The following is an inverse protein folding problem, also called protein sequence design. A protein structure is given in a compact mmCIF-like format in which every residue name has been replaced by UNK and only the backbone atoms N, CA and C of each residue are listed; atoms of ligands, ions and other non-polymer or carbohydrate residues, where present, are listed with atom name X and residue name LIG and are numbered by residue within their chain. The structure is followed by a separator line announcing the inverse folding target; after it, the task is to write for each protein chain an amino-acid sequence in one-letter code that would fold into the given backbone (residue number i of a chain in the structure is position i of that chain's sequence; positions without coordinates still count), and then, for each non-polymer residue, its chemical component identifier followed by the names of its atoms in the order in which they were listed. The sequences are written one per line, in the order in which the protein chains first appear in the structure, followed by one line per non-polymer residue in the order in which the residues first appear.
data_IF_647967467108
#
_entry.id   IF_647967467108
#
_cell.length_a   1.000
_cell.length_b   1.000
_cell.length_c   1.000
_cell.angle_alpha   90.00
_cell.angle_beta   90.00
_cell.angle_gamma   90.00
#
_symmetry.space_group_name_H-M   'P 1'
#
loop_
_entity.id
_entity.type
_entity.pdbx_description
1 polymer ?
#
# COMPACT_ATOMS: atom_id res chain seq x y z
N UNK A 1 20.23 58.13 80.77
CA UNK A 1 19.34 58.64 79.57
C UNK A 1 20.02 58.03 78.34
N UNK A 2 20.02 57.12 78.06
CA UNK A 2 19.17 57.08 76.37
C UNK A 2 19.95 57.32 75.05
N UNK A 3 20.67 56.10 74.38
CA UNK A 3 19.67 54.76 73.75
C UNK A 3 21.14 54.03 72.79
N UNK A 4 21.20 52.62 73.47
CA UNK A 4 20.32 52.09 72.65
C UNK A 4 20.90 52.10 70.96
N UNK A 5 22.10 50.58 71.27
CA UNK A 5 22.60 49.68 70.21
C UNK A 5 21.56 49.60 68.48
N UNK A 6 22.33 49.81 67.28
CA UNK A 6 22.07 48.45 66.35
C UNK A 6 22.61 48.02 65.58
N UNK A 7 22.35 46.73 65.56
CA UNK A 7 23.50 45.74 64.17
C UNK A 7 23.54 45.96 63.10
N UNK A 8 24.82 46.01 62.50
CA UNK A 8 24.94 45.98 60.73
C UNK A 8 24.02 44.46 60.30
N UNK A 9 23.54 45.56 58.95
CA UNK A 9 22.77 44.42 58.01
C UNK A 9 23.77 43.82 57.23
N UNK A 10 24.32 42.62 57.14
CA UNK A 10 24.28 41.76 56.02
C UNK A 10 24.52 42.49 54.18
N UNK A 11 26.09 42.09 53.64
CA UNK A 11 26.04 42.61 52.51
C UNK A 11 25.73 40.96 52.14
N UNK A 12 24.76 40.28 51.20
CA UNK A 12 24.43 39.29 50.62
C UNK A 12 25.50 39.07 49.04
N UNK A 13 26.25 38.43 49.07
CA UNK A 13 26.97 38.58 47.66
C UNK A 13 26.77 37.28 46.95
N UNK A 14 26.18 37.45 46.12
CA UNK A 14 25.27 36.74 44.81
C UNK A 14 26.01 36.13 43.88
N UNK A 15 26.75 35.06 44.01
CA UNK A 15 27.87 34.57 43.32
C UNK A 15 26.84 33.76 42.17
N UNK A 16 26.98 34.59 40.95
CA UNK A 16 26.88 33.78 39.60
C UNK A 16 27.26 32.35 39.31
N UNK A 17 26.69 31.48 39.67
CA UNK A 17 27.20 29.94 39.09
C UNK A 17 27.00 29.99 37.60
N UNK A 18 28.19 29.82 36.92
CA UNK A 18 28.29 29.36 35.71
C UNK A 18 28.47 28.12 35.46
N UNK A 19 26.97 27.47 35.22
CA UNK A 19 27.11 25.92 34.91
C UNK A 19 27.41 25.88 33.57
N UNK A 20 29.06 24.94 33.17
CA UNK A 20 28.81 24.48 31.74
C UNK A 20 27.52 23.75 31.18
N UNK A 21 27.23 23.73 30.62
CA UNK A 21 26.08 23.07 29.83
C UNK A 21 26.94 21.95 28.87
N UNK A 22 26.86 20.86 30.01
CA UNK A 22 27.06 19.75 29.09
C UNK A 22 26.96 19.39 27.80
N UNK A 23 26.89 19.43 26.69
CA UNK A 23 26.19 18.81 25.57
C UNK A 23 26.26 17.39 25.81
N UNK A 24 25.49 16.70 25.64
CA UNK A 24 25.63 15.15 25.80
C UNK A 24 25.29 15.15 24.13
N UNK A 25 26.13 14.42 23.74
CA UNK A 25 26.20 14.29 22.41
C UNK A 25 24.25 13.29 22.15
N UNK A 26 23.45 14.32 21.09
CA UNK A 26 22.46 13.12 21.08
C UNK A 26 22.74 11.80 20.00
N UNK A 27 22.79 10.92 20.73
CA UNK A 27 23.26 9.64 20.81
C UNK A 27 21.93 9.43 19.41
N UNK A 28 22.10 9.09 18.23
CA UNK A 28 20.83 8.92 17.13
C UNK A 28 20.30 7.51 17.05
N UNK A 29 19.31 6.89 17.59
CA UNK A 29 19.04 5.64 18.17
C UNK A 29 18.95 4.82 16.87
N UNK A 30 20.15 3.50 17.46
CA UNK A 30 19.95 2.67 16.39
C UNK A 30 18.68 2.33 16.15
N UNK A 31 18.11 2.25 15.53
CA UNK A 31 16.69 1.27 14.97
C UNK A 31 17.45 0.13 14.71
N UNK A 32 16.73 -0.69 15.03
CA UNK A 32 17.50 -1.82 14.86
C UNK A 32 15.82 -2.68 14.76
N UNK A 33 15.81 -3.10 13.34
CA UNK A 33 14.72 -4.14 12.70
C UNK A 33 14.96 -5.10 13.11
N UNK A 34 13.89 -5.92 14.04
CA UNK A 34 13.71 -7.42 15.04
C UNK A 34 13.53 -8.37 13.36
N UNK A 35 14.18 -8.85 13.06
CA UNK A 35 14.02 -9.93 11.80
C UNK A 35 14.17 -11.59 12.01
N UNK A 36 13.38 -12.22 11.53
CA UNK A 36 12.81 -13.85 11.79
C UNK A 36 14.22 -14.75 11.42
N UNK A 37 15.25 -14.79 11.86
CA UNK A 37 16.32 -15.59 11.40
C UNK A 37 15.51 -16.76 11.13
N UNK A 38 14.47 -17.54 11.83
CA UNK A 38 13.48 -18.64 11.99
C UNK A 38 13.09 -18.76 10.81
N UNK A 39 12.10 -18.08 10.46
CA UNK A 39 11.43 -17.83 9.16
C UNK A 39 12.17 -17.56 7.87
N UNK A 40 13.00 -16.64 7.88
CA UNK A 40 14.25 -16.90 6.65
C UNK A 40 14.50 -18.28 6.60
N UNK A 41 15.08 -19.32 7.62
CA UNK A 41 15.80 -20.26 7.36
C UNK A 41 14.11 -20.95 6.58
N UNK A 42 13.24 -20.97 7.15
CA UNK A 42 12.04 -21.99 6.61
C UNK A 42 11.79 -21.61 5.12
N UNK A 43 11.72 -19.89 4.89
CA UNK A 43 11.65 -19.48 3.56
C UNK A 43 12.92 -19.84 2.38
N UNK A 44 13.97 -19.67 3.02
CA UNK A 44 14.95 -20.43 2.07
C UNK A 44 14.87 -21.88 1.92
N UNK A 45 14.40 -22.80 2.49
CA UNK A 45 14.28 -24.12 2.39
C UNK A 45 12.76 -24.38 1.42
N UNK A 46 11.90 -23.63 1.41
CA UNK A 46 10.81 -23.12 0.68
C UNK A 46 11.11 -22.98 -0.48
N UNK A 47 12.06 -22.09 -0.88
CA UNK A 47 12.92 -21.72 -2.23
C UNK A 47 13.47 -23.10 -2.93
N UNK A 48 13.98 -23.59 -2.10
CA UNK A 48 15.40 -24.81 -2.45
C UNK A 48 13.65 -26.13 -3.35
N UNK A 49 12.50 -26.56 -2.28
CA UNK A 49 11.49 -27.10 -2.67
C UNK A 49 10.65 -26.59 -4.45
N UNK A 50 10.90 -25.08 -4.51
CA UNK A 50 10.53 -24.60 -5.60
C UNK A 50 11.30 -24.99 -6.86
N UNK A 51 12.68 -24.64 -6.67
CA UNK A 51 14.08 -24.99 -7.83
C UNK A 51 13.64 -26.34 -7.77
N UNK A 52 13.28 -27.02 -7.59
CA UNK A 52 13.65 -28.60 -7.41
C UNK A 52 11.97 -29.20 -8.09
N UNK A 53 10.97 -28.12 -8.54
CA UNK A 53 10.14 -28.67 -8.61
C UNK A 53 8.82 -29.72 -7.49
N UNK A 54 9.26 -29.32 -6.80
CA UNK A 54 8.37 -30.17 -5.44
C UNK A 54 7.64 -29.30 -5.11
N UNK A 55 6.69 -28.65 -5.96
CA UNK A 55 5.47 -27.87 -5.29
C UNK A 55 4.76 -28.43 -3.81
N UNK A 56 4.03 -29.58 -3.93
CA UNK A 56 3.53 -29.89 -2.73
C UNK A 56 4.01 -29.67 -1.23
N UNK A 57 5.31 -30.14 -1.19
CA UNK A 57 6.49 -29.60 0.14
C UNK A 57 7.09 -28.10 0.44
N UNK A 58 6.72 -27.24 -0.93
CA UNK A 58 7.08 -25.87 -0.75
C UNK A 58 5.97 -25.26 -0.43
N UNK A 59 4.61 -25.52 -0.88
CA UNK A 59 3.43 -25.02 -0.25
C UNK A 59 2.98 -25.29 0.93
N UNK A 60 3.42 -26.87 1.37
CA UNK A 60 3.16 -27.37 2.80
C UNK A 60 3.85 -26.45 3.70
N UNK A 61 5.12 -26.30 3.49
CA UNK A 61 5.92 -25.51 4.22
C UNK A 61 5.38 -24.10 4.33
N UNK A 62 5.23 -23.26 2.90
CA UNK A 62 5.09 -21.64 3.15
C UNK A 62 3.55 -21.78 3.95
N UNK A 63 2.21 -22.78 3.38
CA UNK A 63 1.26 -22.64 4.57
C UNK A 63 1.63 -22.76 5.94
N UNK A 64 2.15 -23.50 6.09
CA UNK A 64 3.24 -23.69 7.92
C UNK A 64 4.02 -22.06 8.35
N UNK A 65 4.77 -21.83 7.50
CA UNK A 65 5.58 -20.32 7.45
C UNK A 65 4.28 -19.24 7.97
N UNK A 66 3.56 -18.76 6.77
CA UNK A 66 2.12 -18.04 7.37
C UNK A 66 1.37 -18.76 8.46
N UNK A 67 1.20 -19.85 9.08
CA UNK A 67 0.73 -20.15 10.32
C UNK A 67 1.98 -20.03 11.90
N UNK A 68 3.06 -20.18 11.44
CA UNK A 68 3.67 -20.40 12.42
C UNK A 68 4.59 -19.12 12.81
N UNK A 69 4.41 -18.35 11.91
CA UNK A 69 5.25 -16.85 12.29
C UNK A 69 4.46 -15.98 11.14
N UNK A 70 3.60 -15.40 12.22
CA UNK A 70 2.40 -14.16 10.94
C UNK A 70 3.31 -13.25 11.44
N UNK A 71 3.54 -12.02 10.36
CA UNK A 71 3.71 -10.80 10.30
C UNK A 71 4.84 -10.92 10.81
N UNK A 72 5.58 -11.73 11.08
CA UNK A 72 7.16 -11.61 11.32
C UNK A 72 8.04 -11.09 10.01
N UNK A 73 8.65 -9.78 10.71
CA UNK A 73 9.89 -9.20 9.39
C UNK A 73 11.27 -10.37 9.05
N UNK A 74 11.09 -10.41 7.10
CA UNK A 74 12.70 -11.14 6.99
C UNK A 74 13.06 -10.29 5.71
N UNK A 75 14.13 -10.11 6.25
CA UNK A 75 15.25 -9.70 5.41
C UNK A 75 15.58 -10.26 4.30
N UNK A 76 14.68 -9.87 3.14
CA UNK A 76 14.98 -10.63 1.49
C UNK A 76 16.46 -9.78 0.68
N UNK A 77 16.83 -8.83 1.29
CA UNK A 77 18.05 -8.37 0.82
C UNK A 77 18.72 -7.31 1.69
N UNK A 78 20.26 -6.89 1.65
CA UNK A 78 20.57 -6.18 2.49
C UNK A 78 19.61 -5.05 2.74
N UNK A 79 19.39 -4.74 4.20
CA UNK A 79 18.48 -3.52 4.00
C UNK A 79 17.06 -3.56 3.84
N UNK A 80 16.53 -4.64 3.36
CA UNK A 80 15.22 -5.10 2.98
C UNK A 80 14.27 -5.63 3.39
N UNK A 81 13.08 -5.22 3.93
CA UNK A 81 12.45 -5.98 4.87
C UNK A 81 11.16 -6.73 4.19
N UNK A 82 10.52 -7.84 4.38
CA UNK A 82 9.10 -7.68 4.12
C UNK A 82 8.14 -8.64 5.07
N UNK A 83 7.18 -8.59 5.71
CA UNK A 83 6.63 -9.51 6.30
C UNK A 83 6.72 -10.73 6.00
N UNK A 84 6.70 -12.23 6.47
CA UNK A 84 6.12 -13.47 5.97
C UNK A 84 4.93 -13.68 5.35
N UNK A 85 3.98 -12.90 5.57
CA UNK A 85 2.28 -12.86 4.76
C UNK A 85 2.65 -12.68 3.26
N UNK A 86 2.83 -11.56 3.44
CA UNK A 86 3.53 -10.83 1.63
C UNK A 86 4.39 -11.59 0.71
N UNK A 87 5.29 -11.68 1.61
CA UNK A 87 6.69 -12.87 0.76
C UNK A 87 6.29 -14.03 0.81
N UNK A 88 5.60 -15.02 1.19
CA UNK A 88 4.44 -15.85 1.11
C UNK A 88 3.54 -15.83 -0.32
N UNK A 89 2.91 -14.56 -0.65
CA UNK A 89 2.07 -14.79 -1.21
C UNK A 89 2.86 -14.54 -2.73
N UNK A 90 4.28 -13.76 -2.71
CA UNK A 90 4.95 -13.34 -4.24
C UNK A 90 5.16 -14.35 -4.51
N UNK A 91 6.07 -15.60 -3.24
CA UNK A 91 6.30 -17.02 -3.77
C UNK A 91 5.29 -17.79 -4.21
N UNK A 92 4.05 -17.87 -3.89
CA UNK A 92 2.80 -18.58 -4.60
C UNK A 92 2.56 -18.02 -5.89
N UNK A 93 2.34 -16.43 -5.98
CA UNK A 93 1.93 -15.95 -7.15
C UNK A 93 3.14 -16.30 -8.52
N UNK A 94 4.60 -16.29 -8.03
CA UNK A 94 5.87 -16.46 -8.77
C UNK A 94 5.60 -17.94 -9.13
N UNK A 95 4.81 -19.18 -9.07
CA UNK A 95 4.86 -20.46 -9.18
C UNK A 95 4.46 -20.47 -10.51
N UNK A 96 5.12 -21.51 -11.21
CA UNK A 96 4.64 -21.62 -12.70
C UNK A 96 3.11 -22.56 -12.24
N UNK A 97 2.02 -22.88 -14.08
CA UNK A 97 0.94 -23.36 -13.96
C UNK A 97 0.54 -24.10 -13.06
N UNK A 98 1.85 -25.38 -13.28
CA UNK A 98 1.80 -26.49 -12.46
C UNK A 98 1.62 -26.11 -11.17
N UNK A 99 2.23 -25.65 -10.37
CA UNK A 99 2.25 -25.81 -8.72
C UNK A 99 1.47 -24.85 -9.02
N UNK A 100 0.77 -23.55 -9.02
CA UNK A 100 -0.27 -22.83 -8.76
C UNK A 100 -1.75 -23.79 -9.02
N UNK A 101 -1.76 -24.98 -9.89
CA UNK A 101 -2.87 -25.67 -9.78
C UNK A 101 -2.86 -26.25 -8.71
N UNK A 102 -1.76 -27.16 -7.65
CA UNK A 102 -1.93 -27.68 -6.76
C UNK A 102 -2.43 -26.71 -5.68
N UNK A 103 -1.62 -25.68 -5.62
CA UNK A 103 -2.36 -24.81 -4.64
C UNK A 103 -3.93 -24.37 -4.30
N UNK A 104 -4.47 -24.35 -5.59
CA UNK A 104 -5.53 -23.42 -6.27
C UNK A 104 -6.68 -24.91 -5.86
N UNK A 105 -5.99 -25.93 -5.89
CA UNK A 105 -6.88 -27.29 -5.52
C UNK A 105 -7.11 -26.96 -4.11
N UNK A 106 -6.15 -26.84 -3.66
CA UNK A 106 -6.75 -26.86 -1.81
C UNK A 106 -7.27 -25.49 -0.98
N UNK A 107 -6.74 -24.33 -2.01
CA UNK A 107 -7.16 -23.57 -0.97
C UNK A 107 -8.77 -22.72 -2.08
N UNK A 108 -8.91 -23.30 -3.76
CA UNK A 108 -10.46 -22.50 -3.76
C UNK A 108 -11.77 -22.72 -3.20
N UNK A 109 -12.36 -23.99 -2.60
CA UNK A 109 -12.88 -23.86 -2.09
C UNK A 109 -13.55 -23.66 -0.65
N UNK A 110 -12.34 -23.08 -0.08
CA UNK A 110 -12.29 -21.84 1.04
C UNK A 110 -12.44 -20.99 0.65
N UNK A 111 -11.68 -19.95 -0.29
CA UNK A 111 -11.64 -18.96 -0.94
C UNK A 111 -13.23 -18.48 -1.84
N UNK A 112 -13.48 -19.46 -1.98
CA UNK A 112 -15.12 -19.49 -2.97
C UNK A 112 -15.87 -18.98 -1.99
N UNK A 113 -16.14 -19.23 -0.87
CA UNK A 113 -17.64 -19.87 0.05
C UNK A 113 -16.75 -17.93 0.94
N UNK A 114 -15.77 -17.92 0.95
CA UNK A 114 -15.25 -16.19 1.70
C UNK A 114 -15.79 -15.10 0.65
N UNK A 115 -15.57 -15.31 -0.54
CA UNK A 115 -15.86 -14.19 -1.61
C UNK A 115 -17.09 -14.40 -1.79
N UNK A 116 -17.79 -15.41 -2.04
CA UNK A 116 -19.11 -15.66 -2.02
C UNK A 116 -20.10 -14.92 -0.46
N UNK A 117 -19.87 -15.38 0.42
CA UNK A 117 -20.13 -14.91 1.38
C UNK A 117 -20.15 -13.46 1.56
N UNK A 118 -19.24 -12.68 1.69
CA UNK A 118 -18.88 -11.76 1.85
C UNK A 118 -19.41 -10.19 0.37
N UNK A 119 -19.43 -10.87 -0.53
CA UNK A 119 -20.06 -10.28 -1.88
C UNK A 119 -22.03 -10.17 -1.48
N UNK A 120 -22.39 -11.39 -1.16
CA UNK A 120 -23.90 -11.64 -0.66
C UNK A 120 -23.85 -10.54 0.39
N UNK A 121 -23.48 -10.55 1.69
CA UNK A 121 -23.51 -9.44 2.48
C UNK A 121 -23.19 -8.00 2.17
N UNK A 122 -22.30 -7.45 0.83
CA UNK A 122 -21.49 -6.38 0.22
C UNK A 122 -20.72 -5.90 1.60
N UNK A 123 -19.99 -6.74 2.13
CA UNK A 123 -18.90 -6.57 3.18
C UNK A 123 -17.44 -6.49 2.13
N UNK A 124 -16.95 -5.33 2.26
CA UNK A 124 -15.66 -5.12 1.32
C UNK A 124 -14.55 -5.67 2.46
N UNK A 125 -14.78 -5.45 3.75
CA UNK A 125 -13.96 -6.20 4.98
C UNK A 125 -13.92 -7.87 4.41
N UNK A 126 -14.93 -8.43 4.86
CA UNK A 126 -15.57 -9.42 4.41
C UNK A 126 -14.15 -10.64 3.03
N UNK A 127 -14.56 -9.68 2.47
CA UNK A 127 -13.75 -9.62 0.90
C UNK A 127 -12.70 -9.98 0.81
N UNK A 128 -11.83 -8.82 1.79
CA UNK A 128 -10.54 -8.63 1.62
C UNK A 128 -9.70 -9.63 2.38
N UNK A 129 -10.44 -10.65 3.46
CA UNK A 129 -9.78 -11.73 3.60
C UNK A 129 -9.33 -12.94 2.69
N UNK A 130 -10.40 -12.94 1.59
CA UNK A 130 -9.83 -13.24 0.12
C UNK A 130 -8.24 -12.88 -0.15
N UNK A 131 -7.62 -11.55 -0.17
CA UNK A 131 -6.83 -10.97 -0.57
C UNK A 131 -5.58 -11.47 0.38
N UNK A 132 -6.57 -11.14 1.74
CA UNK A 132 -4.87 -11.83 2.71
C UNK A 132 -4.48 -13.00 3.11
N UNK A 133 -5.80 -13.96 2.86
CA UNK A 133 -5.45 -15.60 3.30
C UNK A 133 -5.28 -16.19 2.07
N UNK A 134 -5.67 -15.75 1.30
CA UNK A 134 -5.71 -17.03 -0.28
C UNK A 134 -5.20 -16.12 -1.40
N UNK A 135 -4.42 -15.20 -1.83
CA UNK A 135 -4.53 -13.70 -2.65
C UNK A 135 -3.83 -14.96 -4.07
N UNK A 136 -2.90 -15.87 -3.90
CA UNK A 136 -3.03 -16.94 -5.42
C UNK A 136 -4.04 -17.73 -5.50
N UNK A 137 -5.42 -17.92 -4.87
CA UNK A 137 -6.79 -18.23 -5.45
C UNK A 137 -6.74 -17.78 -6.81
N UNK A 138 -8.03 -18.77 -7.30
CA UNK A 138 -8.64 -18.12 -8.54
C UNK A 138 -9.84 -17.02 -7.90
N UNK A 139 -9.96 -16.99 -6.56
CA UNK A 139 -11.19 -16.19 -6.57
C UNK A 139 -10.84 -14.58 -5.93
N UNK A 140 -9.33 -14.65 -5.92
CA UNK A 140 -8.67 -13.03 -4.95
C UNK A 140 -8.73 -12.46 -6.70
N UNK A 141 -8.94 -12.69 -8.01
CA UNK A 141 -8.97 -12.46 -9.17
C UNK A 141 -10.34 -11.72 -9.28
N UNK A 142 -11.48 -11.98 -8.93
CA UNK A 142 -13.15 -11.34 -9.36
C UNK A 142 -12.93 -10.62 -7.53
N UNK A 143 -12.20 -10.97 -6.63
CA UNK A 143 -11.97 -10.19 -5.14
C UNK A 143 -11.78 -8.72 -5.59
N UNK A 144 -10.43 -8.33 -6.35
CA UNK A 144 -10.15 -7.67 -6.60
C UNK A 144 -10.63 -6.63 -7.11
N UNK A 145 -11.30 -7.57 -8.93
CA UNK A 145 -12.11 -6.84 -9.36
C UNK A 145 -13.68 -6.01 -8.63
N UNK A 146 -14.17 -6.94 -7.40
CA UNK A 146 -15.36 -6.91 -7.22
C UNK A 146 -15.05 -5.15 -5.93
N UNK A 147 -13.76 -5.72 -5.06
CA UNK A 147 -13.01 -4.46 -3.99
C UNK A 147 -13.14 -3.46 -4.53
N UNK A 148 -12.45 -2.95 -6.02
CA UNK A 148 -12.12 -2.21 -6.90
C UNK A 148 -13.50 -1.35 -6.96
N UNK A 149 -14.12 -2.23 -7.95
CA UNK A 149 -15.84 -1.50 -8.03
C UNK A 149 -16.32 -1.32 -6.19
N UNK A 150 -16.50 -1.62 -5.61
CA UNK A 150 -16.64 -1.10 -4.37
C UNK A 150 -16.21 0.31 -3.77
N UNK A 151 -14.46 0.21 -3.76
CA UNK A 151 -13.77 0.92 -3.42
C UNK A 151 -14.42 2.34 -4.49
N UNK A 152 -14.26 2.45 -5.88
CA UNK A 152 -15.05 3.04 -6.51
C UNK A 152 -16.17 3.73 -6.26
N UNK A 153 -17.58 2.80 -6.09
CA UNK A 153 -18.38 3.37 -5.78
C UNK A 153 -18.78 4.59 -4.31
N UNK A 154 -17.76 3.58 -3.52
CA UNK A 154 -17.04 4.58 -2.11
C UNK A 154 -16.60 6.06 -2.43
N UNK A 155 -16.42 6.19 -3.47
CA UNK A 155 -15.57 7.57 -4.12
C UNK A 155 -14.44 7.25 -3.55
N UNK A 156 -13.66 6.60 -3.07
CA UNK A 156 -12.19 5.99 -2.88
C UNK A 156 -11.17 5.59 -3.94
N UNK A 157 -11.08 6.58 -5.15
CA UNK A 157 -10.24 6.26 -7.09
C UNK A 157 -8.98 5.58 -6.33
N UNK A 158 -8.18 6.28 -5.23
CA UNK A 158 -6.89 5.62 -5.15
C UNK A 158 -6.90 4.39 -4.50
N UNK A 159 -7.81 4.04 -4.23
CA UNK A 159 -7.88 2.98 -3.05
C UNK A 159 -8.51 1.64 -4.27
N UNK A 160 -9.25 2.35 -5.44
CA UNK A 160 -9.96 1.26 -6.37
C UNK A 160 -8.92 1.06 -7.03
N UNK A 161 -8.06 2.28 -7.89
CA UNK A 161 -6.72 1.86 -8.37
C UNK A 161 -6.09 1.11 -7.96
N UNK A 162 -5.84 0.95 -6.28
CA UNK A 162 -4.62 0.07 -6.07
C UNK A 162 -4.98 -1.58 -6.17
N UNK A 163 -6.40 -1.67 -6.29
CA UNK A 163 -6.52 -3.30 -6.59
C UNK A 163 -6.68 -3.25 -7.97
N UNK A 164 -7.69 -2.44 -8.37
CA UNK A 164 -7.35 -2.68 -10.21
C UNK A 164 -6.21 -3.31 -11.16
N UNK A 165 -5.23 -1.96 -10.01
CA UNK A 165 -3.93 -2.16 -10.62
C UNK A 165 -2.81 -3.78 -10.71
N UNK A 166 -3.27 -4.45 -9.61
CA UNK A 166 -3.38 -5.71 -9.20
C UNK A 166 -3.19 -6.68 -10.34
N UNK A 167 -4.62 -6.56 -11.03
CA UNK A 167 -5.17 -7.35 -12.24
C UNK A 167 -4.17 -7.14 -13.60
N UNK A 168 -3.31 -6.18 -13.43
CA UNK A 168 -2.43 -6.04 -15.09
C UNK A 168 -1.44 -6.53 -14.84
N UNK A 169 -0.68 -7.41 -15.97
CA UNK A 169 0.38 -8.07 -15.79
C UNK A 169 1.26 -6.98 -15.91
N UNK A 170 2.50 -7.50 -15.11
CA UNK A 170 4.13 -7.03 -14.73
C UNK A 170 4.42 -6.04 -15.57
N UNK A 171 4.76 -4.91 -15.87
CA UNK A 171 5.02 -4.33 -16.79
C UNK A 171 6.39 -4.73 -17.03
N UNK A 172 6.90 -5.06 -18.34
CA UNK A 172 8.28 -5.51 -18.82
C UNK A 172 9.75 -4.23 -18.94
N UNK A 173 8.56 -2.99 -19.07
CA UNK A 173 10.13 -2.04 -19.58
C UNK A 173 10.55 -1.58 -17.65
N UNK A 174 11.66 -1.63 -17.70
CA UNK A 174 12.17 -0.74 -16.76
C UNK A 174 11.69 0.25 -17.02
N UNK A 175 11.13 1.14 -15.91
CA UNK A 175 11.01 2.19 -15.67
C UNK A 175 12.12 3.62 -15.87
N UNK A 176 11.75 4.56 -16.76
CA UNK A 176 12.48 5.54 -16.19
C UNK A 176 13.19 5.59 -14.35
N UNK A 177 13.73 6.72 -14.54
CA UNK A 177 14.31 7.00 -13.16
C UNK A 177 13.33 7.21 -11.97
N UNK A 178 11.98 8.02 -12.00
CA UNK A 178 11.09 8.20 -11.47
C UNK A 178 10.11 7.45 -11.15
N UNK A 179 9.86 6.66 -11.38
CA UNK A 179 8.65 5.47 -11.91
C UNK A 179 9.03 3.75 -10.67
N UNK A 180 8.55 4.10 -9.64
CA UNK A 180 9.06 3.16 -8.41
C UNK A 180 8.31 1.43 -8.92
N UNK A 181 8.70 1.19 -10.07
CA UNK A 181 8.50 0.10 -11.01
C UNK A 181 9.44 -1.12 -11.35
N UNK A 182 10.61 -0.30 -11.22
CA UNK A 182 11.77 -0.67 -11.75
C UNK A 182 12.04 -1.90 -11.34
N UNK A 183 12.46 -3.04 -11.69
CA UNK A 183 13.25 -3.89 -11.36
C UNK A 183 14.69 -3.96 -10.54
N UNK A 184 14.21 -4.52 -9.31
CA UNK A 184 15.37 -3.98 -7.93
C UNK A 184 15.31 -3.45 -7.37
N UNK A 185 14.05 -2.14 -7.65
CA UNK A 185 13.52 -1.07 -6.86
C UNK A 185 12.53 -2.01 -5.45
N UNK A 186 13.25 -1.24 -4.40
CA UNK A 186 12.67 -1.73 -3.25
C UNK A 186 11.24 -2.01 -2.72
N UNK A 187 10.40 -1.06 -3.68
CA UNK A 187 9.21 -0.71 -3.50
C UNK A 187 8.13 -2.24 -4.25
N UNK A 188 9.31 -2.67 -5.79
CA UNK A 188 8.88 -3.35 -6.43
C UNK A 188 8.43 -4.69 -5.93
N UNK A 189 9.12 -5.25 -5.06
CA UNK A 189 9.03 -6.65 -4.61
C UNK A 189 7.78 -6.45 -3.55
N UNK A 190 7.21 -5.36 -2.98
CA UNK A 190 6.21 -5.09 -2.15
C UNK A 190 4.38 -5.12 -3.02
N UNK A 191 5.33 -4.70 -4.55
CA UNK A 191 3.58 -5.05 -4.98
C UNK A 191 3.41 -6.02 -5.74
N UNK A 192 2.45 -6.47 -5.21
CA UNK A 192 1.73 -7.79 -5.57
C UNK A 192 1.10 -7.60 -6.97
N UNK A 193 0.99 -8.64 -8.16
CA UNK A 193 0.22 -9.00 -8.72
C UNK A 193 -0.42 -9.80 -8.86
N UNK A 194 -1.40 -10.19 -9.37
CA UNK A 194 -2.22 -11.32 -9.73
C UNK A 194 -1.71 -11.88 -10.58
N UNK A 195 -1.05 -13.56 -10.86
CA UNK A 195 -0.78 -13.99 -11.97
C UNK A 195 -0.88 -14.15 -13.37
N UNK A 196 -2.38 -14.35 -13.59
CA UNK A 196 -3.49 -14.74 -14.61
C UNK A 196 -4.85 -14.36 -14.36
N UNK A 197 -5.06 -13.09 -14.58
CA UNK A 197 -6.46 -12.66 -14.25
C UNK A 197 -7.06 -12.41 -15.75
N UNK A 198 -8.21 -13.11 -15.54
CA UNK A 198 -9.26 -12.94 -16.77
C UNK A 198 -9.95 -11.59 -17.09
N UNK A 199 -9.54 -10.73 -16.09
CA UNK A 199 -9.74 -9.50 -16.39
C UNK A 199 -9.84 -8.68 -17.35
N UNK A 200 -10.60 -8.29 -18.80
CA UNK A 200 -9.81 -7.51 -19.64
C UNK A 200 -8.90 -6.77 -19.49
N UNK A 201 -7.86 -6.37 -19.75
CA UNK A 201 -6.39 -5.06 -19.12
C UNK A 201 -7.03 -3.86 -19.85
N UNK A 202 -7.19 -4.04 -20.84
CA UNK A 202 -8.19 -2.77 -21.77
C UNK A 202 -8.98 -1.97 -20.61
N UNK A 203 -9.99 -2.48 -19.93
CA UNK A 203 -11.33 -1.96 -19.38
C UNK A 203 -10.46 -1.83 -17.87
N UNK A 204 -9.68 -2.59 -17.38
CA UNK A 204 -8.71 -2.16 -16.08
C UNK A 204 -7.68 -0.92 -15.91
N UNK A 205 -7.34 -0.86 -17.21
CA UNK A 205 -6.51 0.57 -17.57
C UNK A 205 -7.09 1.63 -17.70
N UNK A 206 -8.45 1.10 -18.42
CA UNK A 206 -9.65 2.65 -18.38
C UNK A 206 -10.12 2.61 -17.23
N UNK A 207 -10.26 2.17 -16.64
CA UNK A 207 -10.77 2.28 -15.05
C UNK A 207 -9.62 3.22 -14.22
N UNK A 208 -8.25 2.32 -14.45
CA UNK A 208 -7.49 3.55 -13.67
C UNK A 208 -6.91 4.82 -14.80
N UNK A 209 -7.14 5.08 -15.15
CA UNK A 209 -7.45 6.27 -15.98
C UNK A 209 -8.24 7.14 -15.38
N UNK A 210 -9.39 6.61 -15.22
CA UNK A 210 -10.36 7.85 -14.61
C UNK A 210 -9.89 7.30 -13.31
N UNK A 211 -9.75 6.63 -12.24
CA UNK A 211 -9.71 6.50 -10.92
C UNK A 211 -8.10 8.18 -10.81
N UNK A 212 -7.95 8.40 -11.69
CA UNK A 212 -5.81 8.99 -11.28
C UNK A 212 -6.72 10.34 -11.79
N UNK A 213 -7.90 10.85 -12.75
CA UNK A 213 -8.36 11.74 -12.75
C UNK A 213 -8.85 12.14 -11.58
N UNK A 214 -10.42 11.09 -10.85
CA UNK A 214 -10.36 11.18 -10.01
C UNK A 214 -9.47 12.07 -8.38
N UNK A 215 -9.02 11.35 -8.69
CA UNK A 215 -7.98 11.25 -7.91
C UNK A 215 -7.00 13.07 -7.77
N UNK A 216 -7.18 13.66 -8.85
CA UNK A 216 -6.72 14.68 -9.59
C UNK A 216 -5.22 14.65 -9.78
N UNK A 217 -4.74 13.07 -9.82
CA UNK A 217 -4.11 12.87 -10.99
C UNK A 217 -3.47 12.68 -12.25
N UNK A 218 -3.76 13.93 -12.94
CA UNK A 218 -4.14 14.25 -14.55
C UNK A 218 -2.94 13.07 -15.42
N UNK A 219 -1.45 13.65 -14.70
CA UNK A 219 -0.69 13.33 -15.48
C UNK A 219 -0.09 11.77 -15.61
N UNK A 220 -0.15 11.41 -13.97
CA UNK A 220 -0.44 9.85 -14.09
C UNK A 220 -1.85 8.82 -14.81
N UNK A 221 -2.77 10.17 -15.47
CA UNK A 221 -3.74 9.33 -15.86
C UNK A 221 -3.40 9.31 -17.26
N UNK A 222 -2.59 10.45 -17.90
CA UNK A 222 -1.81 10.35 -19.17
C UNK A 222 -1.07 9.36 -19.22
N UNK A 223 -0.37 8.90 -18.63
CA UNK A 223 0.44 7.86 -18.62
C UNK A 223 -0.45 6.74 -18.70
N UNK A 224 -1.41 6.52 -17.92
CA UNK A 224 -2.11 5.37 -18.01
C UNK A 224 -2.92 4.89 -19.70
N UNK A 225 -3.46 6.24 -19.74
CA UNK A 225 -3.97 6.74 -20.92
C UNK A 225 -2.75 5.77 -22.19
N UNK A 226 -2.02 6.33 -22.36
CA UNK A 226 -0.92 6.35 -23.49
C UNK A 226 -0.72 4.68 -22.99
N UNK A 227 -0.06 4.14 -22.46
CA UNK A 227 -0.29 2.57 -22.01
C UNK A 227 -1.20 1.80 -22.32
N UNK A 228 -2.71 2.13 -22.39
CA UNK A 228 -3.77 1.97 -23.05
C UNK A 228 -3.84 2.18 -24.59
N UNK A 229 -3.58 3.13 -25.13
CA UNK A 229 -3.28 3.23 -26.18
C UNK A 229 -2.28 2.77 -26.83
N UNK A 230 -1.22 2.12 -26.54
CA UNK A 230 0.03 1.43 -27.19
C UNK A 230 -0.41 -0.50 -27.02
N UNK A 231 -1.07 -0.78 -25.75
CA UNK A 231 -1.28 -1.90 -25.47
C UNK A 231 -2.66 -2.46 -26.36
N UNK A 232 -3.91 -1.22 -26.39
CA UNK A 232 -5.27 -1.74 -26.68
C UNK A 232 -5.67 -0.71 -27.38
N UNK A 233 -5.13 -0.35 -28.81
CA UNK A 233 -5.36 0.60 -29.45
C UNK A 233 -7.22 0.62 -29.77
N UNK A 234 -7.42 -0.32 -29.99
CA UNK A 234 -8.63 -0.70 -30.78
C UNK A 234 -9.71 -1.03 -29.80
N UNK A 235 -9.46 -1.38 -28.22
CA UNK A 235 -10.37 -1.64 -27.10
C UNK A 235 -11.43 -0.96 -27.30
N UNK A 236 -12.99 -1.54 -27.43
CA UNK A 236 -14.29 -0.88 -27.36
C UNK A 236 -15.08 -1.20 -25.68
N UNK A 237 -15.63 -0.14 -25.45
CA UNK A 237 -16.47 -0.26 -23.94
C UNK A 237 -17.30 1.05 -24.12
N UNK A 238 -18.23 0.86 -22.88
CA UNK A 238 -18.96 2.00 -23.00
C UNK A 238 -18.87 2.49 -21.73
N UNK A 239 -18.75 4.02 -21.54
CA UNK A 239 -18.17 4.82 -20.29
C UNK A 239 -19.09 5.91 -20.22
N UNK A 240 -19.52 6.58 -18.99
CA UNK A 240 -21.10 7.24 -19.15
C UNK A 240 -22.09 7.35 -20.05
N UNK A 241 -22.65 6.04 -20.78
CA UNK A 241 -23.54 5.68 -21.28
C UNK A 241 -23.24 5.72 -23.08
N UNK A 242 -21.51 6.40 -23.40
CA UNK A 242 -21.45 6.30 -24.72
C UNK A 242 -20.45 5.06 -24.74
N UNK A 243 -20.51 4.78 -25.56
CA UNK A 243 -20.04 3.25 -26.32
C UNK A 243 -18.90 3.50 -27.32
N UNK A 244 -17.73 3.24 -27.90
CA UNK A 244 -16.94 3.56 -28.57
C UNK A 244 -15.55 2.94 -28.05
N UNK A 245 -14.25 3.54 -29.10
CA UNK A 245 -12.84 3.04 -28.51
C UNK A 245 -12.15 3.80 -27.38
N UNK A 246 -11.95 2.84 -26.34
CA UNK A 246 -12.00 3.21 -25.06
C UNK A 246 -10.89 4.15 -24.62
N UNK A 247 -9.81 4.34 -26.05
CA UNK A 247 -8.75 5.35 -26.32
C UNK A 247 -9.20 6.83 -26.42
N UNK A 248 -10.58 7.12 -27.74
CA UNK A 248 -10.98 7.83 -28.34
C UNK A 248 -11.87 8.53 -27.02
N UNK A 249 -12.75 7.89 -26.18
CA UNK A 249 -13.44 8.25 -24.95
C UNK A 249 -12.55 8.92 -23.91
N UNK A 250 -11.78 8.26 -23.46
CA UNK A 250 -11.24 9.00 -22.90
C UNK A 250 -9.99 10.17 -22.99
N UNK A 251 -9.83 10.09 -24.17
CA UNK A 251 -8.79 11.36 -24.60
C UNK A 251 -9.87 12.38 -24.74
N UNK A 252 -11.22 12.51 -25.21
CA UNK A 252 -12.37 13.30 -24.84
C UNK A 252 -12.15 14.12 -23.40
N UNK A 253 -12.12 12.76 -22.39
CA UNK A 253 -12.38 13.33 -20.95
C UNK A 253 -11.33 14.63 -20.46
N UNK A 254 -9.50 13.37 -20.78
CA UNK A 254 -8.44 14.52 -20.73
C UNK A 254 -8.33 15.32 -20.97
N UNK A 255 -9.04 16.06 -22.48
CA UNK A 255 -9.00 17.15 -22.68
C UNK A 255 -9.59 18.04 -22.01
N UNK A 256 -10.15 17.75 -21.17
CA UNK A 256 -11.23 18.63 -20.10
C UNK A 256 -10.78 18.50 -19.10
N UNK A 257 -9.33 18.47 -18.77
CA UNK A 257 -8.99 18.58 -16.70
C UNK A 257 -9.95 19.63 -15.57
N UNK A 258 -10.40 21.08 -16.58
CA UNK A 258 -11.69 21.63 -15.50
C UNK A 258 -12.82 20.68 -15.05
N UNK A 259 -12.74 19.69 -15.65
CA UNK A 259 -14.22 19.36 -15.39
C UNK A 259 -13.76 18.07 -13.69
N UNK A 260 -12.24 17.96 -13.80
CA UNK A 260 -11.71 17.33 -12.62
C UNK A 260 -11.18 18.06 -11.03
N UNK A 261 -11.15 17.18 -9.95
CA UNK A 261 -10.63 17.64 -9.04
C UNK A 261 -9.22 18.32 -8.85
N UNK A 262 -9.30 19.79 -9.21
CA UNK A 262 -7.84 20.06 -8.80
C UNK A 262 -6.65 19.40 -7.94
N UNK A 263 -5.85 19.45 -7.96
CA UNK A 263 -4.91 19.22 -6.37
C UNK A 263 -5.35 19.93 -5.40
N UNK A 264 -5.49 19.59 -4.70
CA UNK A 264 -5.32 20.12 -3.54
C UNK A 264 -4.75 21.57 -3.24
N UNK A 265 -5.32 22.72 -3.75
CA UNK A 265 -4.08 24.02 -2.83
C UNK A 265 -3.42 23.44 -1.65
N UNK A 266 -2.19 23.85 -2.06
CA UNK A 266 -0.86 23.91 -0.94
C UNK A 266 -1.53 25.01 -0.11
N UNK A 267 -2.27 24.42 0.98
CA UNK A 267 -2.36 24.78 2.47
C UNK A 267 -1.05 25.90 3.05
N UNK A 268 -0.74 27.66 3.10
CA UNK A 268 0.11 28.38 3.29
C UNK A 268 0.26 27.94 5.09
N UNK A 269 -0.15 27.02 5.27
CA UNK A 269 0.72 26.49 6.67
C UNK A 269 2.09 26.15 6.47
N UNK A 270 3.17 26.70 6.46
CA UNK A 270 4.25 26.61 6.81
C UNK A 270 4.77 26.59 8.14
N UNK A 271 4.25 25.57 8.65
CA UNK A 271 4.82 25.17 10.56
C UNK A 271 6.42 24.85 9.90
N UNK A 272 7.22 25.27 11.02
CA UNK A 272 9.05 24.86 10.81
C UNK A 272 9.57 23.65 10.69
N UNK A 273 9.79 23.55 9.46
CA UNK A 273 10.43 22.07 8.93
C UNK A 273 9.56 21.35 7.59
N UNK A 274 9.16 22.07 6.53
CA UNK A 274 8.52 21.49 5.43
C UNK A 274 8.75 19.83 4.59
N UNK A 275 8.28 19.26 5.26
CA UNK A 275 8.20 17.66 4.51
C UNK A 275 6.95 16.98 4.48
N UNK A 276 6.44 17.11 3.57
CA UNK A 276 5.06 16.40 3.25
C UNK A 276 5.20 14.95 3.66
N UNK A 277 5.85 14.23 3.92
CA UNK A 277 5.20 12.49 4.47
C UNK A 277 4.92 12.59 5.95
N UNK A 278 4.62 13.33 6.37
CA UNK A 278 4.54 13.52 8.63
C UNK A 278 3.22 13.85 8.52
N UNK A 279 2.65 14.29 7.74
CA UNK A 279 1.24 15.39 8.21
C UNK A 279 -0.11 14.25 8.39
N UNK A 280 -0.14 14.37 10.17
CA UNK A 280 -1.73 13.40 10.63
C UNK A 280 -2.95 14.17 10.09
N UNK A 281 -3.58 12.94 10.44
CA UNK A 281 -4.90 13.37 10.24
C UNK A 281 -5.52 14.64 10.88
N UNK A 282 -6.29 15.28 10.10
CA UNK A 282 -7.21 16.31 10.63
C UNK A 282 -8.18 15.80 11.74
N UNK A 283 -8.00 16.23 12.73
CA UNK A 283 -9.11 15.88 13.71
C UNK A 283 -10.08 16.94 13.59
N UNK A 284 -11.13 17.46 13.20
CA UNK A 284 -12.40 18.51 13.05
C UNK A 284 -11.74 19.26 14.46
N UNK A 285 -12.00 20.49 14.73
CA UNK A 285 -11.73 21.07 15.96
C UNK A 285 -13.21 20.50 17.19
N UNK A 286 -13.04 19.84 17.91
CA UNK A 286 -13.98 19.15 18.70
C UNK A 286 -14.18 21.22 19.71
N UNK A 287 -16.02 21.14 19.24
CA UNK A 287 -16.37 22.69 20.13
C UNK A 287 -16.37 21.69 21.65
N UNK A 288 -15.69 22.80 22.22
CA UNK A 288 -15.90 22.02 23.09
C UNK A 288 -16.93 22.44 24.53
N UNK A 289 -18.47 23.32 24.17
CA UNK A 289 -19.29 23.58 24.51
C UNK A 289 -20.65 22.73 23.87
N UNK A 290 -20.23 21.64 22.96
CA UNK A 290 -21.61 20.73 22.82
C UNK A 290 -21.64 19.57 23.84
N UNK A 291 -23.19 19.50 24.28
CA UNK A 291 -23.40 18.65 25.31
C UNK A 291 -23.49 17.23 24.72
N UNK A 292 -22.52 15.96 25.12
CA UNK A 292 -22.65 14.12 24.86
C UNK A 292 -23.25 13.66 25.14
N UNK A 293 -24.24 13.72 25.46
CA UNK A 293 -25.56 12.76 25.42
C UNK A 293 -26.50 12.43 25.20
N UNK A 294 -27.66 11.93 24.35
CA UNK A 294 -28.58 11.04 23.88
C UNK A 294 -28.74 9.96 24.06
#
# INVERSE_FOLDING_TARGET
MSRLVRPPLLGMLLGLLLFPTATVPAQSPVITVQASATARRKIRLAREYLRRSDWSNAISLLNRVRTDHPDELVEVNPGQFLDTTLLVHHLLVDMPPAGLAIYRDQVDPQARRWFEAGRAAKDPVAVSRVLRDAYASRWADDALWWLGEQAWQANRPQRAARYWRQLLPPSPVPPGDDQPDTPGSPLAIQRLRFPDSQHPGAQVRARLVLCHCLAGQIERARVEWNELKQRHPNARGTLAGRTGTLVSLLSEWLARPEAWPGPPADSDHVTFAGRPERNGIRTAPVDPAAPLWH
#
